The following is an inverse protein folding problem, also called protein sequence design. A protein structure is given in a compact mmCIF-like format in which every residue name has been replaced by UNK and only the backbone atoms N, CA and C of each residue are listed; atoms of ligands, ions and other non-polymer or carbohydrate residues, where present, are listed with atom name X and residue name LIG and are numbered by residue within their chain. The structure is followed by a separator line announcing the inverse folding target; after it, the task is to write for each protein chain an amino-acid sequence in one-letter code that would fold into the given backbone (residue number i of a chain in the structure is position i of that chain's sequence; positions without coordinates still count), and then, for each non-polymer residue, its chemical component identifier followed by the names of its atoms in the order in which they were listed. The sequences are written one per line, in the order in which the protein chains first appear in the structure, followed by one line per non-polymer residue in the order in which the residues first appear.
data_IF_970763746165
#
_entry.id   IF_970763746165
#
_cell.length_a   1.000
_cell.length_b   1.000
_cell.length_c   1.000
_cell.angle_alpha   90.00
_cell.angle_beta   90.00
_cell.angle_gamma   90.00
#
_symmetry.space_group_name_H-M   'P 1'
#
loop_
_entity.id
_entity.type
_entity.pdbx_description
1 polymer ?
#
# COMPACT_ATOMS: atom_id res chain seq x y z
N UNK A 1 10.12 27.74 -13.77
CA UNK A 1 10.43 27.96 -12.42
C UNK A 1 8.99 28.58 -11.66
N UNK A 2 9.08 30.11 -11.84
CA UNK A 2 7.55 30.62 -11.05
C UNK A 2 6.29 29.63 -11.52
N UNK A 3 6.35 29.80 -12.68
CA UNK A 3 4.94 29.01 -12.83
C UNK A 3 4.70 27.46 -12.36
N UNK A 4 5.68 26.80 -12.40
CA UNK A 4 6.43 25.02 -11.91
C UNK A 4 5.57 25.10 -10.04
N UNK A 5 6.52 26.37 -9.95
CA UNK A 5 6.13 26.39 -8.11
C UNK A 5 4.51 26.81 -7.80
N UNK A 6 4.16 27.78 -8.97
CA UNK A 6 2.75 27.94 -8.09
C UNK A 6 1.75 26.88 -8.47
N UNK A 7 1.99 25.94 -9.98
CA UNK A 7 1.24 24.82 -9.90
C UNK A 7 1.34 23.56 -8.83
N UNK A 8 2.24 23.54 -8.02
CA UNK A 8 2.86 22.50 -7.15
C UNK A 8 1.98 23.56 -5.74
N UNK A 9 1.35 24.60 -5.72
CA UNK A 9 1.55 25.10 -4.46
C UNK A 9 2.37 25.32 -3.40
N UNK A 10 3.58 25.56 -3.79
CA UNK A 10 4.79 26.08 -3.08
C UNK A 10 5.24 26.72 -3.37
N UNK A 11 5.83 27.36 -2.35
CA UNK A 11 6.97 29.47 -2.55
C UNK A 11 7.52 28.79 -3.42
N UNK A 12 7.79 29.83 -3.98
CA UNK A 12 9.31 29.95 -4.91
C UNK A 12 10.43 29.79 -4.61
N UNK A 13 10.73 30.43 -3.24
CA UNK A 13 11.93 30.62 -2.42
C UNK A 13 11.62 28.68 -2.24
N UNK A 14 11.04 28.02 -1.64
CA UNK A 14 10.99 26.72 -1.03
C UNK A 14 11.50 26.09 -2.41
N UNK A 15 10.67 25.80 -3.57
CA UNK A 15 11.28 25.41 -5.06
C UNK A 15 12.66 25.20 -5.38
N UNK A 16 13.39 26.98 -5.40
CA UNK A 16 14.71 27.11 -5.61
C UNK A 16 15.84 26.68 -4.14
N UNK A 17 15.25 26.54 -3.26
CA UNK A 17 15.99 25.84 -2.35
C UNK A 17 16.02 24.32 -2.39
N UNK A 18 15.49 23.69 -2.80
CA UNK A 18 14.99 22.00 -3.23
C UNK A 18 16.11 21.75 -4.47
N UNK A 19 15.38 22.74 -5.27
CA UNK A 19 16.57 22.24 -6.71
C UNK A 19 18.01 23.25 -6.47
N UNK A 20 18.43 23.77 -5.71
CA UNK A 20 19.64 23.84 -5.47
C UNK A 20 20.64 22.97 -4.43
N UNK A 21 19.54 21.69 -4.00
CA UNK A 21 20.15 20.75 -2.81
C UNK A 21 20.08 21.19 -1.52
N UNK A 22 19.71 23.02 -1.28
CA UNK A 22 19.38 22.83 -0.21
C UNK A 22 18.59 22.98 0.71
N UNK A 23 17.30 22.08 0.05
CA UNK A 23 15.76 21.51 1.37
C UNK A 23 15.78 20.12 0.64
N UNK A 24 16.13 19.35 1.37
CA UNK A 24 15.32 17.85 0.75
C UNK A 24 14.12 17.94 0.65
N UNK A 25 13.33 17.57 -0.33
CA UNK A 25 12.03 17.02 -0.65
C UNK A 25 11.43 15.66 -0.31
N UNK A 26 11.93 15.19 0.83
CA UNK A 26 11.56 14.02 1.41
C UNK A 26 9.81 13.57 1.97
N UNK A 27 9.13 15.27 2.04
CA UNK A 27 7.72 15.10 2.15
C UNK A 27 6.83 14.40 1.31
N UNK A 28 6.29 13.42 1.14
CA UNK A 28 5.72 12.87 0.47
C UNK A 28 4.37 13.58 -0.36
N UNK A 29 3.94 14.55 0.17
CA UNK A 29 2.38 15.33 -0.38
C UNK A 29 3.34 16.42 -1.32
N UNK A 30 4.32 16.62 -0.51
CA UNK A 30 5.32 18.19 -1.41
C UNK A 30 5.95 17.38 -2.70
N UNK A 31 6.27 15.97 -2.74
CA UNK A 31 6.77 15.28 -3.61
C UNK A 31 5.41 15.27 -4.71
N UNK A 32 4.32 14.69 -4.05
CA UNK A 32 3.10 14.05 -5.27
C UNK A 32 2.46 16.35 -5.79
N UNK A 33 2.96 17.04 -5.28
CA UNK A 33 2.54 18.40 -5.82
C UNK A 33 3.15 18.48 -6.83
N UNK A 34 5.05 18.58 -6.46
CA UNK A 34 5.69 19.00 -7.28
C UNK A 34 5.60 17.93 -8.54
N UNK A 35 5.34 16.70 -8.52
CA UNK A 35 4.89 15.49 -9.47
C UNK A 35 3.95 15.85 -10.54
N UNK A 36 2.65 16.44 -9.84
CA UNK A 36 1.81 16.64 -10.68
C UNK A 36 1.76 18.19 -11.09
N UNK A 37 2.60 18.92 -10.56
CA UNK A 37 3.21 20.23 -11.60
C UNK A 37 3.74 20.11 -12.71
N UNK A 38 4.72 18.68 -12.50
CA UNK A 38 5.89 18.20 -13.91
C UNK A 38 5.30 17.63 -14.66
N UNK A 39 4.21 17.43 -14.42
CA UNK A 39 3.25 16.06 -15.01
C UNK A 39 3.97 14.52 -15.54
N UNK A 40 4.80 14.24 -14.49
CA UNK A 40 5.78 12.95 -14.58
C UNK A 40 4.78 11.96 -12.56
N UNK A 41 5.18 10.96 -12.67
CA UNK A 41 5.35 9.49 -11.49
C UNK A 41 6.11 10.53 -10.16
N UNK A 42 5.53 10.54 -9.12
CA UNK A 42 6.31 11.13 -7.54
C UNK A 42 8.02 10.31 -7.61
N UNK A 43 7.72 9.05 -8.16
CA UNK A 43 8.41 8.21 -7.90
C UNK A 43 10.05 8.31 -9.40
N UNK A 44 9.55 9.23 -10.28
CA UNK A 44 10.70 9.68 -11.26
C UNK A 44 11.43 11.08 -10.52
N UNK A 45 10.58 11.60 -9.66
CA UNK A 45 11.36 12.82 -8.72
C UNK A 45 12.49 12.46 -7.34
N UNK A 46 12.15 11.17 -7.30
CA UNK A 46 12.82 10.83 -5.80
C UNK A 46 13.82 9.95 -6.66
N UNK A 47 14.55 9.81 -8.02
CA UNK A 47 15.56 9.27 -8.43
C UNK A 47 15.75 8.14 -8.14
N UNK A 48 14.51 7.62 -8.24
CA UNK A 48 14.85 5.86 -8.65
C UNK A 48 15.73 5.95 -9.81
N UNK A 49 16.54 7.07 -10.23
CA UNK A 49 17.89 6.02 -10.87
C UNK A 49 18.54 5.34 -10.29
N UNK A 50 18.52 4.23 -10.68
CA UNK A 50 19.28 2.94 -10.06
C UNK A 50 21.29 3.40 -9.99
N UNK A 51 21.18 3.41 -9.34
CA UNK A 51 22.50 3.38 -8.91
C UNK A 51 23.40 2.27 -9.67
N UNK A 52 23.96 2.18 -11.10
CA UNK A 52 24.26 1.15 -11.90
C UNK A 52 25.19 0.43 -10.89
N UNK A 53 24.49 -0.82 -10.08
CA UNK A 53 24.88 -1.69 -9.02
C UNK A 53 24.15 -2.48 -8.24
N UNK A 54 22.83 -1.89 -8.19
CA UNK A 54 22.19 -2.59 -6.89
C UNK A 54 21.64 -3.40 -7.53
N UNK A 55 21.67 -4.50 -7.96
CA UNK A 55 21.81 -5.98 -8.49
C UNK A 55 20.41 -6.35 -7.92
N UNK A 56 19.58 -6.30 -6.80
CA UNK A 56 18.18 -6.39 -6.21
C UNK A 56 16.85 -5.58 -7.18
N UNK A 57 17.02 -4.14 -7.28
CA UNK A 57 16.52 -3.32 -7.76
C UNK A 57 16.50 -3.78 -9.40
N UNK A 58 17.57 -3.90 -10.07
CA UNK A 58 17.53 -4.79 -11.56
C UNK A 58 17.13 -6.29 -11.42
N UNK A 59 17.22 -6.70 -10.50
CA UNK A 59 16.67 -8.20 -10.31
C UNK A 59 14.63 -7.84 -10.41
N UNK A 60 14.24 -7.08 -9.25
CA UNK A 60 12.93 -6.93 -9.14
C UNK A 60 12.84 -6.20 -10.32
N UNK A 61 13.37 -5.54 -11.39
CA UNK A 61 12.48 -4.68 -12.30
C UNK A 61 12.30 -5.68 -13.79
N UNK A 62 13.05 -6.77 -13.71
CA UNK A 62 13.25 -7.73 -14.94
C UNK A 62 11.75 -8.29 -14.87
N UNK A 63 10.89 -8.42 -13.32
CA UNK A 63 9.67 -9.26 -13.69
C UNK A 63 8.74 -8.16 -13.47
N UNK A 64 8.78 -6.69 -13.90
CA UNK A 64 7.61 -6.11 -14.32
C UNK A 64 7.09 -6.30 -15.49
N UNK A 65 7.12 -6.22 -16.20
CA UNK A 65 6.43 -6.93 -17.84
C UNK A 65 5.76 -8.35 -17.28
N UNK A 66 6.67 -9.21 -16.74
CA UNK A 66 5.83 -10.45 -16.72
C UNK A 66 4.61 -10.33 -15.46
N UNK A 67 4.60 -9.47 -14.59
CA UNK A 67 3.60 -8.94 -14.15
C UNK A 67 2.58 -8.81 -14.47
N UNK A 68 2.62 -7.75 -15.51
CA UNK A 68 1.69 -6.96 -15.69
C UNK A 68 1.11 -7.79 -17.12
N UNK A 69 1.81 -8.40 -17.55
CA UNK A 69 1.09 -9.03 -18.49
C UNK A 69 0.09 -10.50 -17.79
N UNK A 70 0.65 -10.88 -17.11
CA UNK A 70 -0.06 -11.89 -16.08
C UNK A 70 -1.23 -10.82 -15.36
N UNK A 71 -1.18 -9.98 -14.89
CA UNK A 71 -2.13 -9.26 -14.63
C UNK A 71 -3.57 -8.93 -15.35
N UNK A 72 -2.59 -8.54 -17.13
CA UNK A 72 -3.76 -7.82 -18.03
C UNK A 72 -4.63 -9.77 -18.32
N UNK A 73 -3.86 -10.74 -18.40
CA UNK A 73 -4.25 -12.03 -18.58
C UNK A 73 -5.63 -12.55 -17.87
N UNK A 74 -5.79 -11.71 -16.87
CA UNK A 74 -6.84 -12.02 -15.52
C UNK A 74 -7.68 -11.67 -16.01
N UNK A 75 -9.17 -12.60 -16.31
CA UNK A 75 -9.95 -12.12 -16.80
C UNK A 75 -10.84 -13.06 -16.29
N UNK A 76 -12.02 -12.85 -15.39
CA UNK A 76 -12.99 -13.65 -14.48
C UNK A 76 -14.38 -13.89 -15.49
N UNK A 77 -14.33 -13.34 -16.45
CA UNK A 77 -15.46 -13.46 -17.52
C UNK A 77 -15.17 -14.24 -18.40
N UNK A 78 -14.01 -15.23 -18.80
CA UNK A 78 -13.16 -16.21 -19.81
C UNK A 78 -13.24 -17.35 -18.53
N UNK A 79 -13.80 -18.35 -18.98
CA UNK A 79 -13.01 -19.70 -18.30
C UNK A 79 -12.09 -20.28 -18.72
N UNK A 80 -10.65 -19.80 -17.36
CA UNK A 80 -9.20 -20.15 -17.70
C UNK A 80 -8.72 -21.25 -18.15
N UNK A 81 -7.77 -21.79 -18.52
CA UNK A 81 -7.09 -23.37 -18.46
C UNK A 81 -7.10 -24.04 -16.98
N UNK A 82 -7.17 -25.37 -16.81
CA UNK A 82 -7.41 -25.62 -14.83
C UNK A 82 -6.10 -25.14 -15.07
N UNK A 83 -5.66 -25.30 -14.03
CA UNK A 83 -4.44 -25.67 -13.24
C UNK A 83 -3.67 -27.16 -13.28
N UNK A 84 -3.04 -27.40 -13.19
CA UNK A 84 -2.74 -29.04 -12.25
C UNK A 84 -1.76 -28.59 -11.41
N UNK A 85 -1.53 -27.16 -10.50
CA UNK A 85 -1.10 -27.31 -9.46
C UNK A 85 -2.56 -27.18 -8.23
N UNK A 86 -2.20 -27.91 -7.03
CA UNK A 86 -3.61 -27.78 -6.31
C UNK A 86 -3.74 -26.65 -5.25
N UNK A 87 -4.86 -26.50 -4.62
CA UNK A 87 -4.99 -24.95 -3.97
C UNK A 87 -4.35 -25.22 -2.66
N UNK A 88 -3.78 -26.28 -2.32
CA UNK A 88 -3.16 -26.11 -0.83
C UNK A 88 -1.72 -25.93 -1.26
N UNK A 89 -1.25 -25.79 -2.30
CA UNK A 89 0.23 -25.30 -2.51
C UNK A 89 0.21 -23.98 -3.33
N UNK A 90 -0.85 -23.62 -3.98
CA UNK A 90 -0.93 -22.43 -3.90
C UNK A 90 -0.91 -21.36 -2.59
N UNK A 91 -1.96 -21.99 -2.14
CA UNK A 91 -1.91 -21.19 -0.18
C UNK A 91 -0.30 -20.57 0.38
N UNK A 92 0.24 -21.62 0.20
CA UNK A 92 1.75 -21.61 0.67
C UNK A 92 2.70 -20.49 -0.51
N UNK A 93 2.79 -20.98 -1.10
CA UNK A 93 3.38 -19.78 -2.26
C UNK A 93 3.14 -18.42 -2.01
N UNK A 94 1.35 -18.33 -1.49
CA UNK A 94 1.14 -17.29 -1.46
C UNK A 94 1.17 -16.27 -0.22
N UNK A 95 1.49 -16.91 0.74
CA UNK A 95 1.91 -16.66 2.10
C UNK A 95 3.55 -16.46 1.95
N UNK A 96 4.02 -17.12 1.11
CA UNK A 96 5.65 -17.38 0.94
C UNK A 96 5.69 -15.65 -0.17
N UNK A 97 5.14 -15.10 -1.02
CA UNK A 97 5.31 -14.17 -1.26
C UNK A 97 4.51 -13.07 -0.44
N UNK A 98 3.94 -13.54 0.19
CA UNK A 98 3.43 -12.03 1.32
C UNK A 98 4.33 -11.81 2.41
N UNK A 99 5.07 -12.92 2.95
CA UNK A 99 5.94 -12.67 3.49
C UNK A 99 7.24 -12.01 3.35
N UNK A 100 7.34 -12.48 1.80
CA UNK A 100 8.89 -11.30 0.95
C UNK A 100 8.27 -10.32 1.26
N UNK A 101 7.19 -9.95 0.53
CA UNK A 101 6.77 -8.31 0.33
C UNK A 101 6.70 -7.89 1.57
N UNK A 102 6.04 -8.24 3.05
CA UNK A 102 6.09 -7.76 4.24
C UNK A 102 7.19 -7.59 4.57
N UNK A 103 8.88 -8.42 4.71
CA UNK A 103 9.94 -8.18 4.39
C UNK A 103 10.68 -7.38 4.07
N UNK A 104 10.06 -6.33 2.94
CA UNK A 104 10.50 -5.73 1.68
C UNK A 104 11.67 -6.46 1.09
N UNK A 105 11.02 -7.94 0.28
CA UNK A 105 12.05 -8.68 -0.17
C UNK A 105 11.10 -8.20 -1.98
N UNK A 106 11.28 -6.99 -2.59
CA UNK A 106 10.54 -6.88 -3.60
C UNK A 106 10.87 -7.71 -4.66
N UNK A 107 12.47 -8.34 -4.57
CA UNK A 107 13.01 -8.85 -5.79
C UNK A 107 12.29 -10.48 -5.88
N UNK A 108 12.55 -11.08 -4.66
CA UNK A 108 12.24 -12.38 -4.01
C UNK A 108 10.37 -12.30 -4.00
N UNK A 109 9.73 -11.29 -4.12
CA UNK A 109 8.22 -11.44 -4.43
C UNK A 109 7.87 -11.70 -6.06
N UNK A 110 8.92 -10.64 -6.56
CA UNK A 110 8.77 -10.13 -7.91
C UNK A 110 8.48 -11.53 -9.16
N UNK A 111 10.03 -12.37 -8.08
CA UNK A 111 10.31 -13.67 -8.77
C UNK A 111 9.04 -14.12 -8.98
N UNK A 112 8.10 -14.34 -7.92
CA UNK A 112 7.46 -15.61 -7.70
C UNK A 112 5.94 -15.16 -8.59
N UNK A 113 5.55 -13.86 -8.68
CA UNK A 113 3.98 -13.29 -9.11
C UNK A 113 3.92 -13.68 -10.03
N UNK A 114 4.35 -13.63 -11.21
CA UNK A 114 3.69 -14.08 -12.86
C UNK A 114 3.24 -15.53 -12.92
N UNK A 115 3.84 -16.26 -12.19
CA UNK A 115 3.01 -18.02 -12.41
C UNK A 115 2.17 -18.31 -11.35
N UNK A 116 2.35 -17.33 -10.04
CA UNK A 116 1.45 -17.21 -9.01
C UNK A 116 0.30 -16.53 -9.33
N UNK A 117 0.07 -15.68 -9.88
CA UNK A 117 -0.70 -14.94 -10.87
C UNK A 117 -2.26 -15.84 -11.19
N UNK A 118 -1.19 -16.38 -12.55
CA UNK A 118 -1.50 -17.34 -13.58
C UNK A 118 -2.40 -18.66 -13.06
N UNK A 119 -1.43 -19.31 -11.70
CA UNK A 119 -2.11 -20.32 -11.19
C UNK A 119 -3.10 -20.07 -10.68
N UNK A 120 -2.92 -19.50 -9.59
CA UNK A 120 -4.64 -19.07 -8.53
C UNK A 120 -5.79 -18.54 -9.97
N UNK A 121 -5.56 -17.91 -10.66
CA UNK A 121 -6.66 -17.28 -11.86
C UNK A 121 -6.86 -18.56 -12.74
N UNK A 122 -6.19 -19.46 -12.97
CA UNK A 122 -6.63 -20.65 -13.20
C UNK A 122 -7.49 -21.87 -12.19
N UNK A 123 -6.80 -21.56 -11.08
CA UNK A 123 -7.41 -22.26 -9.89
C UNK A 123 -8.90 -21.91 -9.41
N UNK A 124 -9.89 -20.50 -10.24
CA UNK A 124 -10.75 -20.10 -10.03
C UNK A 124 -11.66 -21.10 -11.04
N UNK A 125 -11.38 -21.23 -12.12
CA UNK A 125 -12.16 -22.50 -12.69
C UNK A 125 -12.62 -24.00 -11.88
N UNK A 126 -11.17 -24.53 -10.97
CA UNK A 126 -11.83 -25.34 -9.63
C UNK A 126 -12.47 -25.65 -9.08
N UNK A 127 -13.34 -26.68 -8.04
CA UNK A 127 -14.15 -27.58 -7.44
C UNK A 127 -13.68 -26.40 -6.06
N UNK A 128 -12.48 -26.00 -5.77
CA UNK A 128 -12.15 -24.73 -4.67
C UNK A 128 -12.42 -23.43 -5.08
N UNK A 129 -13.34 -23.04 -6.16
CA UNK A 129 -13.43 -21.23 -6.77
C UNK A 129 -13.12 -20.22 -5.69
N UNK A 130 -13.98 -20.30 -4.54
CA UNK A 130 -14.41 -19.83 -3.52
C UNK A 130 -12.56 -19.47 -2.32
N UNK A 131 -12.40 -20.70 -2.60
CA UNK A 131 -11.00 -20.20 -2.03
C UNK A 131 -9.78 -19.96 -3.06
N UNK A 132 -10.05 -20.05 -3.82
CA UNK A 132 -9.26 -19.38 -5.28
C UNK A 132 -9.41 -18.05 -5.19
N UNK A 133 -10.58 -17.92 -5.48
CA UNK A 133 -11.04 -16.38 -5.50
C UNK A 133 -10.01 -15.28 -4.33
N UNK A 134 -10.33 -16.14 -2.80
CA UNK A 134 -10.04 -15.17 -1.97
C UNK A 134 -8.20 -14.90 -2.25
N UNK A 135 -7.71 -16.08 -2.54
CA UNK A 135 -6.06 -16.54 -3.00
C UNK A 135 -5.63 -15.38 -4.41
N UNK A 136 -6.65 -15.32 -4.94
CA UNK A 136 -6.41 -14.24 -6.22
C UNK A 136 -6.67 -12.54 -5.85
N UNK A 137 -7.58 -12.57 -4.63
CA UNK A 137 -7.82 -11.35 -3.74
C UNK A 137 -6.16 -10.71 -3.24
N UNK A 138 -5.62 -11.90 -2.71
CA UNK A 138 -3.91 -11.51 -1.93
C UNK A 138 -3.26 -11.19 -3.01
N UNK A 139 -2.73 -12.09 -4.25
CA UNK A 139 -1.89 -12.56 -4.64
C UNK A 139 -1.97 -10.98 -5.68
N UNK A 140 -2.95 -10.30 -5.68
CA UNK A 140 -2.94 -9.01 -7.39
C UNK A 140 -2.91 -7.92 -5.82
N UNK A 141 -3.24 -8.40 -4.55
CA UNK A 141 -3.00 -7.32 -3.78
C UNK A 141 -1.54 -6.90 -3.52
N UNK A 142 -1.19 -8.46 -3.73
CA UNK A 142 0.51 -8.51 -3.15
C UNK A 142 1.26 -7.87 -4.30
N UNK A 143 0.71 -8.27 -5.73
CA UNK A 143 1.33 -7.58 -7.39
C UNK A 143 0.85 -5.98 -6.97
N UNK A 144 -0.22 -5.81 -6.66
CA UNK A 144 0.00 -4.23 -6.73
C UNK A 144 0.88 -3.28 -5.34
N UNK A 145 1.16 -4.04 -4.76
CA UNK A 145 2.11 -3.33 -3.23
C UNK A 145 3.49 -3.62 -3.67
N UNK A 146 3.71 -4.47 -4.23
CA UNK A 146 5.22 -4.77 -4.68
C UNK A 146 5.29 -3.65 -5.82
N UNK A 147 4.64 -3.97 -6.91
CA UNK A 147 4.87 -2.51 -8.29
C UNK A 147 4.43 -1.13 -7.44
N UNK A 148 3.88 -0.63 -6.62
CA UNK A 148 4.28 0.47 -6.18
C UNK A 148 5.03 0.80 -5.67
N UNK A 149 5.44 -0.09 -4.70
CA UNK A 149 7.10 0.09 -4.30
C UNK A 149 8.33 -0.23 -5.22
N UNK A 150 7.49 -0.24 -6.61
CA UNK A 150 8.90 -0.43 -7.66
C UNK A 150 8.40 0.66 -8.87
N UNK A 151 8.18 1.91 -7.97
CA UNK A 151 7.39 2.62 -8.83
C UNK A 151 6.54 2.42 -10.16
N UNK A 152 6.48 1.86 -10.10
CA UNK A 152 5.32 1.51 -11.38
C UNK A 152 3.64 1.53 -11.09
N UNK A 153 2.74 2.75 -10.96
CA UNK A 153 1.82 3.24 -10.41
C UNK A 153 0.79 2.87 -11.26
N UNK A 154 0.84 2.95 -12.71
CA UNK A 154 0.03 2.23 -13.50
C UNK A 154 -0.08 0.71 -13.39
N UNK A 155 0.59 -0.30 -13.37
CA UNK A 155 0.54 -1.44 -13.18
C UNK A 155 0.46 -1.92 -11.84
N UNK A 156 0.28 -1.09 -10.52
CA UNK A 156 0.06 -1.19 -9.14
C UNK A 156 -1.86 -0.74 -9.14
N UNK A 157 -2.22 0.12 -9.82
CA UNK A 157 -3.42 0.33 -9.99
C UNK A 157 -4.26 -1.12 -10.76
N UNK A 158 -3.42 -1.30 -12.06
CA UNK A 158 -4.10 -2.56 -12.27
C UNK A 158 -3.98 -3.64 -11.66
N UNK A 159 -3.10 -4.28 -11.30
CA UNK A 159 -3.11 -4.82 -9.99
C UNK A 159 -4.57 -4.98 -8.80
N UNK A 160 -4.68 -3.35 -8.13
CA UNK A 160 -5.81 -3.50 -7.50
C UNK A 160 -7.04 -3.45 -7.71
N UNK A 161 -7.70 -3.25 -9.41
CA UNK A 161 -8.20 -3.19 -10.49
C UNK A 161 -8.67 -5.08 -10.39
N UNK A 162 -8.04 -5.81 -10.40
CA UNK A 162 -7.93 -7.23 -10.69
C UNK A 162 -8.38 -7.85 -9.35
N UNK A 163 -7.99 -7.48 -8.06
CA UNK A 163 -8.18 -7.79 -6.80
C UNK A 163 -9.85 -6.96 -6.22
N UNK A 164 -9.88 -5.84 -6.83
CA UNK A 164 -11.82 -5.41 -6.91
C UNK A 164 -12.77 -6.42 -7.94
N UNK A 165 -11.83 -6.99 -9.16
CA UNK A 165 -12.47 -8.25 -10.16
C UNK A 165 -12.89 -9.72 -9.12
N UNK A 166 -11.42 -10.00 -8.28
CA UNK A 166 -11.93 -10.97 -7.48
C UNK A 166 -12.60 -11.06 -6.21
N UNK A 167 -12.73 -9.92 -5.70
CA UNK A 167 -13.58 -9.66 -4.45
C UNK A 167 -14.96 -9.46 -5.17
N UNK A 168 -15.43 -8.68 -5.97
CA UNK A 168 -16.70 -8.97 -6.29
C UNK A 168 -17.26 -10.21 -6.95
N UNK A 169 -16.47 -10.98 -7.26
CA UNK A 169 -16.93 -12.33 -7.39
C UNK A 169 -16.81 -13.59 -6.68
N UNK A 170 -16.40 -12.76 -5.25
CA UNK A 170 -16.19 -13.99 -4.46
C UNK A 170 -17.60 -13.30 -3.67
N UNK A 171 -18.26 -12.39 -4.03
CA UNK A 171 -19.12 -12.12 -2.57
C UNK A 171 -18.98 -11.51 -1.49
N UNK A 172 -17.78 -11.30 -1.16
CA UNK A 172 -17.67 -11.37 0.46
C UNK A 172 -17.30 -9.58 0.10
N UNK A 173 -17.89 -9.01 1.91
CA UNK A 173 -17.76 -7.73 2.03
C UNK A 173 -16.59 -7.72 2.94
N UNK A 174 -15.84 -8.76 3.64
CA UNK A 174 -14.60 -8.22 4.01
C UNK A 174 -13.19 -8.25 2.77
N UNK A 175 -13.66 -8.76 1.64
CA UNK A 175 -12.88 -9.09 0.60
C UNK A 175 -12.94 -7.52 -0.20
N UNK A 176 -14.08 -7.23 -0.20
CA UNK A 176 -14.78 -5.83 -1.14
C UNK A 176 -13.99 -4.96 -0.04
N UNK A 177 -14.00 -4.73 0.96
CA UNK A 177 -13.09 -3.59 1.96
C UNK A 177 -11.93 -3.83 1.61
N UNK A 178 -11.40 -4.80 1.56
CA UNK A 178 -9.91 -5.39 1.50
C UNK A 178 -9.53 -4.89 0.14
N UNK A 179 -10.34 -5.08 -1.06
CA UNK A 179 -10.32 -4.95 -2.58
C UNK A 179 -9.80 -3.32 -2.44
N UNK A 180 -11.17 -2.51 -1.70
CA UNK A 180 -11.03 -1.09 -2.05
C UNK A 180 -9.91 -0.78 -1.00
N UNK A 181 -9.40 -1.10 -0.13
CA UNK A 181 -7.76 -0.52 0.80
C UNK A 181 -7.02 -0.57 -0.31
N UNK A 182 -6.85 -1.36 -1.46
CA UNK A 182 -5.82 -2.39 -1.87
C UNK A 182 -5.39 -1.02 -3.44
N UNK A 183 -6.89 0.03 -3.68
CA UNK A 183 -7.22 0.66 -4.74
C UNK A 183 -6.50 2.08 -3.58
N UNK A 184 -7.13 1.93 -2.47
CA UNK A 184 -6.98 3.75 -2.10
C UNK A 184 -5.49 3.38 -2.30
N UNK A 185 -4.16 2.24 -1.39
CA UNK A 185 -3.57 2.61 -1.70
C UNK A 185 -2.57 2.85 -3.14
N UNK A 186 -3.11 2.05 -3.81
CA UNK A 186 -2.28 2.34 -5.14
C UNK A 186 -3.05 3.76 -5.68
N UNK A 187 -4.18 4.15 -5.55
CA UNK A 187 -4.30 5.82 -6.01
C UNK A 187 -3.41 6.94 -5.13
N UNK A 188 -3.60 6.50 -3.78
CA UNK A 188 -2.39 7.39 -3.21
C UNK A 188 -0.84 7.51 -3.60
N UNK A 189 -0.70 5.98 -3.64
CA UNK A 189 0.94 5.53 -4.35
C UNK A 189 1.50 6.80 -5.37
N UNK A 190 0.25 6.69 -6.45
CA UNK A 190 0.60 7.80 -7.41
C UNK A 190 0.15 9.29 -7.45
N UNK A 191 0.12 10.04 -6.16
CA UNK A 191 -0.17 11.05 -6.03
C UNK A 191 -1.96 11.38 -5.68
N UNK A 192 -2.61 10.57 -6.22
CA UNK A 192 -3.84 10.94 -6.48
C UNK A 192 -4.69 10.82 -5.31
N UNK A 193 -4.52 11.45 -4.00
CA UNK A 193 -4.89 11.84 -2.71
C UNK A 193 -6.69 11.86 -2.51
N UNK A 194 -7.36 12.83 -3.66
CA UNK A 194 -8.44 13.28 -4.02
C UNK A 194 -9.40 11.93 -4.20
N UNK A 195 -8.88 11.34 -4.81
CA UNK A 195 -9.60 9.77 -4.87
C UNK A 195 -8.91 8.76 -4.26
N UNK A 196 -8.19 8.80 -3.82
CA UNK A 196 -7.89 8.00 -2.66
C UNK A 196 -9.00 8.57 -2.00
N UNK A 197 -8.73 9.75 -1.31
CA UNK A 197 -10.51 9.54 -0.58
C UNK A 197 -11.88 9.33 -0.56
N UNK A 198 -12.13 9.61 -1.97
CA UNK A 198 -13.16 9.54 -2.20
C UNK A 198 -13.68 7.93 -2.29
N UNK A 199 -12.67 6.81 -2.43
CA UNK A 199 -12.91 5.76 -2.57
C UNK A 199 -12.62 5.08 -1.34
N UNK A 200 -11.88 5.47 0.04
CA UNK A 200 -12.03 5.44 1.29
C UNK A 200 -13.23 5.46 1.78
N UNK A 201 -13.48 6.75 1.73
CA UNK A 201 -14.66 7.42 2.51
C UNK A 201 -16.18 6.31 2.18
N UNK A 202 -16.13 5.70 0.72
CA UNK A 202 -17.53 5.04 -0.15
C UNK A 202 -16.90 3.46 1.04
N UNK A 203 -15.85 3.32 0.68
CA UNK A 203 -15.84 1.77 1.16
C UNK A 203 -16.06 2.18 2.66
N UNK A 204 -15.65 3.01 3.93
CA UNK A 204 -15.67 3.20 4.87
C UNK A 204 -17.45 2.86 5.47
N UNK A 205 -18.46 3.98 4.56
CA UNK A 205 -19.60 4.01 4.84
C UNK A 205 -20.21 2.31 3.81
N UNK A 206 -19.77 1.71 3.09
CA UNK A 206 -20.46 0.71 2.86
C UNK A 206 -19.75 -0.26 3.99
N UNK A 207 -18.56 -0.68 4.59
CA UNK A 207 -18.41 -1.60 5.78
C UNK A 207 -18.84 -1.18 7.12
N UNK A 208 -19.78 0.15 7.12
CA UNK A 208 -20.24 0.33 8.92
C UNK A 208 -21.65 -0.27 9.33
N UNK A 209 -22.35 -0.85 8.30
CA UNK A 209 -23.31 -1.67 8.34
C UNK A 209 -23.23 -3.47 8.86
N UNK A 210 -21.64 -3.59 8.78
CA UNK A 210 -21.98 -4.94 8.59
C UNK A 210 -20.63 -4.91 10.00
N UNK A 211 -19.92 -4.24 10.77
CA UNK A 211 -19.42 -4.19 11.50
C UNK A 211 -18.82 -5.62 12.96
N UNK A 212 -20.68 -5.83 13.07
CA UNK A 212 -20.91 -7.20 13.88
C UNK A 212 -20.25 -8.66 13.15
N UNK A 213 -20.08 -7.93 11.82
CA UNK A 213 -19.50 -9.70 11.11
C UNK A 213 -18.08 -9.77 11.89
N UNK A 214 -17.36 -11.37 11.77
CA UNK A 214 -16.07 -11.06 11.95
C UNK A 214 -15.34 -10.48 10.56
N UNK A 215 -14.21 -10.07 11.14
CA UNK A 215 -13.07 -9.24 10.68
C UNK A 215 -13.30 -7.95 9.49
N UNK A 216 -14.23 -7.42 9.98
CA UNK A 216 -14.98 -6.10 9.48
C UNK A 216 -14.70 -5.43 10.03
N UNK A 217 -14.42 -5.39 11.49
CA UNK A 217 -13.94 -4.65 12.03
C UNK A 217 -12.63 -3.97 12.09
N UNK A 218 -11.60 -5.16 11.54
CA UNK A 218 -10.64 -4.79 11.65
C UNK A 218 -10.04 -4.03 10.53
N UNK A 219 -10.44 -5.07 8.74
CA UNK A 219 -10.53 -3.90 7.66
C UNK A 219 -11.02 -2.82 7.73
N UNK A 220 -12.33 -2.25 8.28
CA UNK A 220 -12.87 -1.26 8.71
C UNK A 220 -12.03 0.00 8.93
N UNK A 221 -11.56 -0.75 10.09
CA UNK A 221 -10.19 0.28 11.08
C UNK A 221 -9.15 0.46 10.05
N UNK A 222 -8.69 -0.32 8.82
CA UNK A 222 -7.37 -0.30 8.09
C UNK A 222 -7.97 0.77 6.56
N UNK A 223 -8.94 0.95 6.57
CA UNK A 223 -10.22 1.75 5.62
C UNK A 223 -9.76 3.05 6.66
N UNK A 224 -10.24 3.46 7.28
CA UNK A 224 -10.44 4.47 8.18
C UNK A 224 -8.60 5.39 8.04
N UNK A 225 -7.32 4.26 8.74
CA UNK A 225 -6.08 4.76 8.34
C UNK A 225 -6.12 5.30 7.42
N UNK A 226 -6.41 4.75 5.99
CA UNK A 226 -5.91 5.22 5.03
C UNK A 226 -6.83 6.71 4.48
N UNK A 227 -8.06 6.00 5.10
CA UNK A 227 -8.93 7.57 4.80
C UNK A 227 -8.23 8.54 5.55
N UNK A 228 -7.15 8.37 7.07
CA UNK A 228 -6.68 9.39 7.35
C UNK A 228 -5.35 10.05 6.67
N UNK A 229 -4.95 9.26 6.31
CA UNK A 229 -3.39 9.43 5.16
C UNK A 229 -3.99 10.34 4.02
N UNK A 230 -5.18 10.13 3.31
CA UNK A 230 -5.38 10.56 2.20
C UNK A 230 -5.86 11.90 2.62
N UNK A 231 -6.97 11.80 3.10
CA UNK A 231 -7.18 13.48 3.80
C UNK A 231 -6.26 14.48 3.96
N UNK A 232 -5.05 14.06 5.10
CA UNK A 232 -4.07 15.18 5.15
C UNK A 232 -3.51 15.15 4.10
N UNK A 233 -3.58 14.16 2.75
CA UNK A 233 -2.73 14.88 1.57
C UNK A 233 -3.64 15.78 0.70
N UNK A 234 -4.96 15.61 0.83
CA UNK A 234 -5.90 16.84 0.89
C UNK A 234 -5.91 18.03 1.17
N UNK A 235 -5.18 17.95 2.21
CA UNK A 235 -5.20 19.26 3.26
C UNK A 235 -6.26 19.29 4.71
N UNK A 236 -6.74 18.19 4.51
CA UNK A 236 -8.24 18.53 5.59
C UNK A 236 -7.51 17.23 6.71
N UNK A 237 -6.65 18.40 7.71
CA UNK A 237 -6.17 17.77 8.74
C UNK A 237 -6.77 17.72 10.08
N UNK A 238 -7.89 18.25 10.41
CA UNK A 238 -8.95 17.77 11.45
C UNK A 238 -9.54 16.33 10.72
N UNK A 239 -9.82 16.35 9.59
CA UNK A 239 -10.68 15.13 9.56
C UNK A 239 -9.52 14.41 9.65
N UNK A 240 -8.46 14.24 8.84
CA UNK A 240 -7.39 12.82 9.35
C UNK A 240 -7.02 12.60 10.52
N UNK A 241 -6.97 13.72 11.53
CA UNK A 241 -7.14 13.41 12.73
C UNK A 241 -8.29 12.37 13.24
N UNK A 242 -10.14 12.71 12.95
CA UNK A 242 -10.90 12.01 13.11
C UNK A 242 -11.15 11.06 12.94
N UNK A 243 -10.58 10.15 11.60
CA UNK A 243 -10.93 9.13 11.10
C UNK A 243 -9.47 8.09 11.89
N UNK A 244 -8.36 8.82 12.31
CA UNK A 244 -7.06 8.55 13.16
C UNK A 244 -7.77 8.46 14.63
N UNK A 245 -8.72 8.53 14.82
CA UNK A 245 -9.39 8.37 16.82
C UNK A 245 -10.25 7.42 15.93
N UNK A 246 -11.21 7.14 15.42
CA UNK A 246 -12.17 6.74 15.15
C UNK A 246 -11.25 4.70 15.27
N UNK A 247 -9.99 5.00 14.15
CA UNK A 247 -9.49 3.83 14.50
C UNK A 247 -8.74 3.20 15.34
N UNK A 248 -8.29 4.71 16.33
CA UNK A 248 -7.94 3.54 18.01
C UNK A 248 -8.84 3.51 18.54
N UNK A 249 -10.15 3.87 18.82
CA UNK A 249 -10.96 3.40 19.36
C UNK A 249 -11.58 2.08 18.87
N UNK A 250 -11.32 1.66 17.62
CA UNK A 250 -11.75 0.18 16.91
C UNK A 250 -10.78 -0.56 17.30
N UNK A 251 -9.53 -0.45 17.31
CA UNK A 251 -8.11 -1.17 17.73
C UNK A 251 -8.10 -1.50 19.13
N UNK A 252 -8.69 -0.37 20.23
CA UNK A 252 -8.78 -1.00 21.66
C UNK A 252 -9.55 -1.67 21.60
N UNK A 253 -10.60 -1.72 20.88
CA UNK A 253 -11.63 -3.00 21.16
C UNK A 253 -11.43 -4.59 20.62
N UNK A 254 -10.74 -3.97 19.12
CA UNK A 254 -10.07 -5.73 18.30
C UNK A 254 -8.64 -6.10 18.99
N UNK A 255 -7.82 -5.36 19.58
CA UNK A 255 -7.32 -5.52 19.80
C UNK A 255 -6.27 -6.11 18.51
N UNK A 256 -4.45 -6.30 18.84
CA UNK A 256 -4.02 -6.89 17.72
C UNK A 256 -4.34 -8.16 17.17
N UNK A 257 -4.59 -7.69 15.54
CA UNK A 257 -4.93 -8.56 14.89
C UNK A 257 -3.78 -8.70 13.61
N UNK A 258 -4.21 -10.16 12.87
CA UNK A 258 -3.31 -10.13 11.34
C UNK A 258 -4.46 -10.43 10.63
N UNK A 259 -5.55 -10.03 10.00
CA UNK A 259 -6.88 -10.41 8.85
C UNK A 259 -5.81 -9.54 7.91
N UNK A 260 -6.32 -10.12 6.73
CA UNK A 260 -6.04 -10.24 5.65
C UNK A 260 -4.27 -9.54 5.24
N UNK A 261 -3.29 -9.99 6.45
CA UNK A 261 -1.91 -9.14 6.24
C UNK A 261 -1.94 -7.80 6.71
N UNK A 262 -3.17 -7.46 6.59
CA UNK A 262 -3.56 -5.87 7.49
C UNK A 262 -2.40 -5.60 8.61
N UNK A 263 -2.64 -6.31 9.52
CA UNK A 263 -2.59 -6.11 11.23
C UNK A 263 -2.68 -5.00 11.68
N UNK A 264 -4.53 -4.84 11.75
CA UNK A 264 -5.18 -3.82 12.25
C UNK A 264 -4.87 -3.81 13.92
N UNK A 265 -4.65 -2.93 14.37
CA UNK A 265 -4.61 -3.19 15.76
C UNK A 265 -3.76 -1.85 16.51
N UNK A 266 -3.58 -1.79 17.85
CA UNK A 266 -3.45 -0.27 18.67
C UNK A 266 -1.81 -0.49 18.13
N UNK A 267 -0.78 -1.08 18.01
CA UNK A 267 0.38 -0.63 17.89
C UNK A 267 0.39 -0.24 16.13
N UNK A 268 -0.20 -0.84 15.16
CA UNK A 268 0.02 -0.49 14.09
C UNK A 268 -0.92 1.04 13.47
N UNK A 269 -1.94 1.52 14.05
CA UNK A 269 -2.61 2.62 14.50
C UNK A 269 -1.66 3.80 14.74
N UNK A 270 -0.88 3.52 16.08
CA UNK A 270 -0.30 4.49 16.35
C UNK A 270 1.22 4.41 15.41
N UNK A 271 1.51 3.12 14.27
CA UNK A 271 2.67 3.79 13.22
C UNK A 271 1.88 4.59 12.18
N UNK A 272 0.71 4.44 12.14
CA UNK A 272 0.26 5.36 10.35
C UNK A 272 0.18 6.59 11.14
N UNK A 273 -0.17 6.69 12.45
CA UNK A 273 -0.38 8.12 12.86
C UNK A 273 1.15 9.19 13.35
N UNK A 274 2.01 8.33 13.36
CA UNK A 274 3.32 8.76 13.58
C UNK A 274 3.63 8.98 12.09
N UNK A 275 3.50 8.25 10.79
CA UNK A 275 3.63 8.76 9.45
C UNK A 275 3.04 10.17 8.76
N UNK A 276 1.70 9.64 9.01
CA UNK A 276 1.01 10.88 8.76
C UNK A 276 1.11 12.70 9.29
N UNK A 277 0.96 12.18 10.71
CA UNK A 277 2.18 13.77 11.47
C UNK A 277 3.32 13.74 10.74
N UNK A 278 4.15 13.20 10.35
CA UNK A 278 5.35 13.57 9.80
C UNK A 278 5.19 13.97 8.27
N UNK A 279 4.81 13.52 7.48
CA UNK A 279 4.39 13.67 5.93
C UNK A 279 3.15 15.36 6.36
N UNK A 280 2.67 15.08 7.19
CA UNK A 280 1.67 15.99 7.40
C UNK A 280 2.33 17.66 8.30
N UNK A 281 3.78 17.86 8.33
CA UNK A 281 4.77 18.75 8.95
C UNK A 281 4.37 19.07 10.32
N UNK A 282 4.26 18.13 11.04
CA UNK A 282 3.62 18.07 12.16
C UNK A 282 5.02 16.80 13.29
N UNK A 283 6.35 17.04 13.47
CA UNK A 283 7.25 16.08 14.00
C UNK A 283 7.67 16.22 15.43
N UNK A 284 6.66 17.09 16.17
CA UNK A 284 6.74 17.26 17.61
C UNK A 284 5.33 16.64 17.86
N UNK A 285 4.26 16.38 17.37
CA UNK A 285 3.10 15.19 17.57
C UNK A 285 3.73 14.08 17.40
N UNK A 286 3.82 13.60 16.02
CA UNK A 286 4.57 12.47 15.17
C UNK A 286 6.15 11.84 16.95
N UNK A 287 6.93 12.94 17.65
CA UNK A 287 7.88 12.60 18.51
C UNK A 287 6.88 12.28 19.59
N UNK A 288 6.15 12.19 20.33
CA UNK A 288 5.02 11.93 21.17
C UNK A 288 4.58 10.72 21.09
N UNK A 289 3.32 10.80 20.02
CA UNK A 289 3.24 9.09 19.63
C UNK A 289 4.70 8.30 19.32
N UNK A 290 5.61 8.59 19.45
CA UNK A 290 6.61 7.46 19.03
C UNK A 290 7.07 7.22 20.67
N UNK A 291 7.25 8.10 21.13
CA UNK A 291 7.68 8.11 23.05
C UNK A 291 6.73 6.99 23.31
N UNK A 292 5.01 7.22 23.14
CA UNK A 292 4.10 6.38 23.83
C UNK A 292 3.83 4.76 22.77
N UNK A 293 4.84 4.75 22.17
CA UNK A 293 4.15 3.10 21.03
C UNK A 293 5.10 2.33 21.25
N UNK A 294 5.19 1.18 21.31
CA UNK A 294 5.90 -0.02 21.50
C UNK A 294 5.58 -0.73 20.18
N UNK A 295 7.16 -0.81 19.14
CA UNK A 295 6.88 -1.17 17.67
C UNK A 295 7.26 -2.79 18.20
N UNK A 296 7.51 -3.54 19.50
CA UNK A 296 8.61 -4.65 19.53
C UNK A 296 6.73 -5.32 19.85
N UNK A 297 5.18 -5.44 19.82
CA UNK A 297 4.48 -5.80 19.73
C UNK A 297 3.96 -6.18 17.81
N UNK A 298 4.64 -5.79 17.43
CA UNK A 298 4.18 -6.59 15.40
C UNK A 298 5.20 -7.30 15.36
N UNK A 299 4.62 -8.26 14.56
CA UNK A 299 5.50 -9.24 14.30
C UNK A 299 6.65 -9.44 13.13
N UNK A 300 7.98 -9.12 13.45
CA UNK A 300 8.86 -8.92 12.42
C UNK A 300 9.45 -7.76 11.93
N UNK A 301 10.10 -7.60 11.15
CA UNK A 301 10.68 -6.07 10.38
C UNK A 301 9.83 -5.37 9.97
N UNK A 302 8.91 -5.07 10.08
CA UNK A 302 7.77 -3.85 10.36
C UNK A 302 8.15 -2.60 10.72
N UNK A 303 9.74 -2.60 10.88
CA UNK A 303 10.60 -1.29 11.05
C UNK A 303 10.29 -0.23 10.17
N UNK A 304 9.06 0.51 9.99
CA UNK A 304 9.23 1.68 9.00
C UNK A 304 9.72 1.58 7.76
N UNK A 305 10.19 0.59 7.11
CA UNK A 305 10.16 0.64 5.85
C UNK A 305 9.43 0.06 4.79
N UNK A 306 8.45 -0.43 5.45
CA UNK A 306 7.46 -1.24 4.16
C UNK A 306 6.53 -0.40 3.76
N UNK A 307 6.07 0.72 4.53
CA UNK A 307 5.70 2.30 3.89
C UNK A 307 6.18 2.89 2.53
N UNK A 308 5.68 3.33 1.97
CA UNK A 308 6.21 3.68 0.72
C UNK A 308 7.90 4.70 1.19
N UNK A 309 8.62 4.74 0.51
CA UNK A 309 10.16 4.97 1.22
C UNK A 309 10.16 6.67 0.36
N UNK A 310 9.74 7.29 1.34
CA UNK A 310 10.08 8.64 1.28
C UNK A 310 10.54 9.45 2.86
N UNK A 311 11.43 9.14 3.66
CA UNK A 311 11.97 9.99 4.56
C UNK A 311 12.58 9.94 5.27
N UNK A 312 12.38 8.72 5.77
CA UNK A 312 12.39 8.19 7.53
C UNK A 312 13.10 6.47 7.21
N UNK A 313 14.64 6.89 7.00
CA UNK A 313 15.70 5.95 7.41
C UNK A 313 16.29 6.32 9.00
N UNK A 314 16.17 5.74 10.50
CA UNK A 314 17.11 5.95 11.51
C UNK A 314 18.24 6.19 11.28
N UNK A 315 19.53 6.72 10.79
CA UNK A 315 19.91 6.87 10.77
C UNK A 315 20.90 6.19 12.09
N UNK A 316 20.98 4.77 12.70
CA UNK A 316 21.85 3.88 13.00
C UNK A 316 21.61 2.57 13.88
N UNK A 317 21.85 1.47 13.02
CA UNK A 317 21.90 0.07 13.24
C UNK A 317 23.48 0.07 12.91
N UNK A 318 24.28 -0.06 13.14
CA UNK A 318 25.41 -0.93 12.72
C UNK A 318 25.58 -1.51 14.41
N UNK A 319 25.63 -2.86 13.59
CA UNK A 319 25.30 -3.83 15.12
C UNK A 319 26.89 -3.97 15.26
N UNK A 320 27.21 -3.63 17.06
CA UNK A 320 28.72 -3.77 17.38
C UNK A 320 29.47 -4.93 17.19
N UNK A 321 30.59 -5.34 17.30
CA UNK A 321 31.41 -6.53 16.85
C UNK A 321 31.08 -7.54 17.30
#
# INVERSE_FOLDING_TARGET
MRYAASRAGISHATWSRIERGRQAADNRFTLADIAAALDCAPAELTGLAVPAGDRDVVAAHAHVHAIRQALVDIDLSEPPAPTPVAVPELTRTVALADTLRQACDYAGAARLLPVLLRDVHAGTAGPDRATALRLLCDVTFIASSVLRNLGRPADAWLGAERCRDAAAAAGDVVLTGYAAYARVCAATGCGSYQRGLTLAERAVDDLRPHTGRPAVAEVLGSLLLICALAGRGCGRPDDSRAWSAEAADLAARTGETSTMGLYFGPTNVSIWQIGIEVDGGDPGRAAAIARATNPAALPGRRSVSCWPPNGWRPSTCTPPP
#
